data_IF_537985757920
#
_entry.id   IF_537985757920
#
_cell.length_a   1.000
_cell.length_b   1.000
_cell.length_c   1.000
_cell.angle_alpha   90.00
_cell.angle_beta   90.00
_cell.angle_gamma   90.00
#
_symmetry.space_group_name_H-M   'P 1'
#
loop_
_entity.id
_entity.type
_entity.pdbx_description
1 polymer ?
#
# COMPACT_ATOMS: atom_id res chain seq x y z
N UNK A 1 4.53 9.13 -23.62
CA UNK A 1 5.67 9.58 -23.06
C UNK A 1 6.91 10.31 -23.78
N UNK A 2 7.17 11.74 -22.71
CA UNK A 2 7.84 12.28 -23.66
C UNK A 2 8.63 12.69 -22.45
N UNK A 3 10.24 12.12 -23.08
CA UNK A 3 11.54 12.48 -22.23
C UNK A 3 12.71 13.79 -23.30
N UNK A 4 12.08 14.61 -22.51
CA UNK A 4 13.06 16.10 -22.72
C UNK A 4 14.57 15.87 -22.74
N UNK A 5 15.16 15.16 -21.89
CA UNK A 5 16.54 14.68 -21.47
C UNK A 5 16.63 13.21 -20.68
N UNK A 6 17.82 12.60 -20.69
CA UNK A 6 18.37 11.56 -20.48
C UNK A 6 17.33 11.19 -18.63
N UNK A 7 17.52 12.41 -17.92
CA UNK A 7 16.98 12.39 -16.66
C UNK A 7 16.14 12.61 -16.07
N UNK A 8 14.77 12.61 -17.12
CA UNK A 8 13.74 13.09 -17.08
C UNK A 8 12.80 12.86 -17.55
N UNK A 9 11.55 12.05 -17.67
CA UNK A 9 10.47 11.80 -18.32
C UNK A 9 9.12 11.81 -18.06
N UNK A 10 8.20 11.77 -18.76
CA UNK A 10 6.67 12.71 -18.50
C UNK A 10 5.77 11.57 -19.03
N UNK A 11 4.59 10.95 -18.70
CA UNK A 11 4.21 10.19 -19.27
C UNK A 11 2.04 10.70 -18.65
N UNK A 12 1.77 10.12 -19.57
CA UNK A 12 0.05 9.50 -19.57
C UNK A 12 -0.31 8.60 -20.13
N UNK A 13 -0.90 7.84 -18.84
CA UNK A 13 -1.23 6.55 -19.39
C UNK A 13 -3.20 6.24 -18.98
N UNK A 14 -3.82 5.42 -19.86
CA UNK A 14 -4.88 5.02 -19.87
C UNK A 14 -4.57 3.30 -19.32
N UNK A 15 -5.29 2.56 -18.65
CA UNK A 15 -5.47 0.80 -18.80
C UNK A 15 -6.80 0.25 -18.15
N UNK A 16 -6.92 -0.68 -18.53
CA UNK A 16 -8.01 -1.07 -18.41
C UNK A 16 -7.59 -2.63 -18.13
N UNK A 17 -8.31 -2.81 -16.82
CA UNK A 17 -8.16 -4.58 -16.74
C UNK A 17 -10.28 -4.85 -15.99
N UNK A 18 -10.14 -6.10 -15.68
CA UNK A 18 -11.29 -6.65 -15.93
C UNK A 18 -10.99 -7.74 -14.62
N UNK A 19 -11.74 -8.45 -13.46
CA UNK A 19 -11.82 -9.47 -12.65
C UNK A 19 -13.05 -9.87 -13.20
N UNK A 20 -13.18 -11.56 -13.46
CA UNK A 20 -14.40 -12.36 -13.91
C UNK A 20 -14.81 -12.66 -12.81
N UNK A 21 -16.38 -12.89 -12.15
CA UNK A 21 -17.21 -13.30 -11.34
C UNK A 21 -17.03 -14.24 -10.80
N UNK A 22 -16.23 -15.50 -11.14
CA UNK A 22 -16.03 -16.65 -10.93
C UNK A 22 -14.80 -16.81 -9.49
N UNK A 23 -13.98 -15.72 -8.91
CA UNK A 23 -12.83 -15.20 -8.44
C UNK A 23 -12.43 -16.61 -7.09
N UNK A 24 -13.63 -17.07 -6.69
CA UNK A 24 -13.80 -17.72 -5.08
C UNK A 24 -13.86 -19.59 -5.44
N UNK A 25 -13.78 -19.99 -6.64
CA UNK A 25 -14.44 -21.25 -7.28
C UNK A 25 -15.34 -22.14 -6.83
N UNK A 26 -16.60 -21.49 -6.27
CA UNK A 26 -17.87 -21.81 -6.56
C UNK A 26 -18.63 -21.06 -7.81
N UNK A 27 -18.72 -21.00 -9.05
CA UNK A 27 -19.78 -20.94 -9.91
C UNK A 27 -20.83 -21.28 -9.00
N UNK A 28 -22.09 -20.30 -8.74
CA UNK A 28 -23.05 -20.09 -8.14
C UNK A 28 -24.50 -19.67 -8.66
N UNK A 29 -25.61 -20.30 -8.61
CA UNK A 29 -26.76 -20.25 -9.64
C UNK A 29 -26.92 -18.28 -9.65
N UNK A 30 -26.74 -17.86 -8.14
CA UNK A 30 -26.65 -16.92 -7.90
C UNK A 30 -25.44 -15.45 -8.11
N UNK A 31 -24.01 -15.79 -8.94
CA UNK A 31 -23.50 -15.69 -9.07
C UNK A 31 -22.65 -15.34 -10.74
N UNK A 32 -23.38 -16.22 -11.95
CA UNK A 32 -23.00 -16.49 -12.99
C UNK A 32 -23.61 -15.77 -13.91
N UNK A 33 -24.20 -14.79 -13.54
CA UNK A 33 -24.86 -13.47 -14.42
C UNK A 33 -24.44 -12.09 -13.82
N UNK A 34 -23.21 -11.84 -12.96
CA UNK A 34 -22.82 -10.84 -12.32
C UNK A 34 -22.23 -10.70 -13.58
N UNK A 35 -21.90 -9.48 -14.15
CA UNK A 35 -20.82 -8.79 -14.84
C UNK A 35 -19.77 -8.70 -14.26
N UNK A 36 -18.53 -9.33 -14.80
CA UNK A 36 -17.16 -8.77 -14.12
C UNK A 36 -17.05 -7.65 -13.36
N UNK A 37 -16.07 -7.29 -12.61
CA UNK A 37 -15.46 -6.49 -11.81
C UNK A 37 -14.57 -5.62 -13.15
N UNK A 38 -15.28 -4.37 -13.22
CA UNK A 38 -13.90 -3.24 -14.18
C UNK A 38 -13.24 -2.26 -13.59
N UNK A 39 -11.62 -2.01 -13.84
CA UNK A 39 -11.23 -1.52 -13.34
C UNK A 39 -10.42 -0.21 -14.48
N UNK A 40 -10.70 0.80 -14.27
CA UNK A 40 -10.06 2.26 -15.12
C UNK A 40 -9.34 2.87 -14.49
N UNK A 41 -7.79 2.90 -14.95
CA UNK A 41 -6.65 3.85 -14.23
C UNK A 41 -6.55 4.58 -15.89
N UNK A 42 -6.44 6.17 -15.36
CA UNK A 42 -5.88 7.23 -16.02
C UNK A 42 -4.73 8.48 -15.09
N UNK A 43 -3.58 8.08 -15.95
CA UNK A 43 -2.97 8.65 -14.30
C UNK A 43 -1.79 9.41 -15.31
N UNK A 44 -1.26 10.97 -14.68
CA UNK A 44 -0.47 11.32 -15.16
C UNK A 44 1.32 11.00 -14.14
N UNK A 45 2.63 11.40 -14.83
CA UNK A 45 3.33 11.21 -13.79
C UNK A 45 4.50 11.57 -14.36
N UNK A 46 5.96 12.12 -13.61
CA UNK A 46 7.02 12.28 -14.18
C UNK A 46 7.79 11.21 -13.06
N UNK A 47 9.06 11.04 -13.87
CA UNK A 47 10.50 10.73 -13.20
C UNK A 47 11.25 11.24 -13.95
N UNK A 48 12.00 11.46 -12.50
CA UNK A 48 13.67 12.46 -12.19
C UNK A 48 14.51 11.77 -11.73
N UNK A 49 15.91 11.50 -12.48
CA UNK A 49 16.50 11.17 -12.39
C UNK A 49 17.84 11.76 -12.21
N UNK A 50 18.45 12.19 -10.39
CA UNK A 50 19.60 12.55 -10.45
C UNK A 50 20.72 12.15 -10.25
N UNK A 51 22.29 12.42 -10.03
CA UNK A 51 23.42 12.32 -9.26
C UNK A 51 23.78 10.82 -11.09
N UNK A 52 23.56 11.58 -11.86
CA UNK A 52 23.83 10.51 -13.08
C UNK A 52 23.06 9.05 -13.10
N UNK A 53 21.68 9.30 -12.68
CA UNK A 53 21.26 8.14 -12.40
C UNK A 53 21.70 7.40 -10.96
N UNK A 54 22.25 7.64 -10.04
CA UNK A 54 22.22 7.10 -8.64
C UNK A 54 20.82 7.34 -8.19
N UNK A 55 20.37 8.32 -7.93
CA UNK A 55 18.61 8.66 -7.02
C UNK A 55 17.47 8.56 -8.46
N UNK A 56 16.92 8.19 -8.25
CA UNK A 56 15.13 8.42 -8.75
C UNK A 56 14.32 8.54 -8.19
N UNK A 57 13.43 9.52 -8.29
CA UNK A 57 12.36 9.97 -8.11
C UNK A 57 11.14 9.94 -9.06
N UNK A 58 9.84 9.35 -8.35
CA UNK A 58 8.48 9.68 -9.13
C UNK A 58 7.50 10.26 -8.74
N UNK A 59 6.53 10.78 -9.30
CA UNK A 59 5.48 11.75 -8.68
C UNK A 59 4.69 11.06 -9.80
N UNK A 60 3.11 10.55 -9.06
CA UNK A 60 2.29 10.72 -10.15
C UNK A 60 1.33 10.80 -9.70
N UNK A 61 0.01 11.54 -10.20
CA UNK A 61 -1.19 11.56 -10.06
C UNK A 61 -2.39 10.40 -10.79
N UNK A 62 -2.90 10.33 -10.40
CA UNK A 62 -4.36 8.66 -10.84
C UNK A 62 -5.57 8.74 -10.22
N UNK A 63 -6.22 8.44 -11.31
CA UNK A 63 -7.98 8.22 -10.86
C UNK A 63 -8.20 6.67 -11.15
N UNK A 64 -8.01 5.71 -10.10
CA UNK A 64 -8.91 4.73 -10.11
C UNK A 64 -10.66 4.73 -9.68
N UNK A 65 -11.42 4.18 -11.14
CA UNK A 65 -12.40 3.45 -11.30
C UNK A 65 -12.79 2.25 -11.40
N UNK A 66 -13.01 2.00 -10.24
CA UNK A 66 -13.68 0.35 -10.24
C UNK A 66 -15.23 -0.14 -10.34
N UNK A 67 -15.81 -0.41 -11.40
CA UNK A 67 -17.12 -0.80 -11.52
C UNK A 67 -17.57 -1.85 -11.36
N UNK A 68 -18.81 -2.50 -10.90
CA UNK A 68 -19.62 -3.42 -10.68
C UNK A 68 -19.10 -4.05 -9.93
N UNK A 69 -18.53 -3.93 -8.63
CA UNK A 69 -18.83 -3.93 -7.58
C UNK A 69 -19.52 -4.98 -6.58
N UNK A 70 -19.23 -5.90 -6.51
CA UNK A 70 -20.59 -6.73 -6.05
C UNK A 70 -20.43 -6.01 -4.37
N UNK A 71 -21.66 -6.19 -4.22
CA UNK A 71 -22.36 -5.49 -2.99
C UNK A 71 -23.46 -6.64 -2.44
N UNK A 72 -23.93 -6.60 -1.40
CA UNK A 72 -24.96 -7.61 -0.57
C UNK A 72 -26.52 -6.51 -0.81
N UNK A 73 -27.31 -7.40 -1.65
CA UNK A 73 -28.89 -6.22 -1.74
C UNK A 73 -29.04 -6.56 0.04
N UNK A 74 -29.41 -4.72 0.33
CA UNK A 74 -30.22 -4.79 1.35
C UNK A 74 -31.80 -5.73 1.73
N UNK A 75 -32.39 -5.51 0.12
CA UNK A 75 -33.59 -6.18 0.14
C UNK A 75 -33.66 -7.56 -0.63
N UNK A 76 -33.38 -7.83 -1.05
CA UNK A 76 -33.32 -9.24 -1.38
C UNK A 76 -32.17 -10.20 -0.93
N UNK A 77 -30.79 -9.56 -0.66
CA UNK A 77 -29.71 -10.33 -0.04
C UNK A 77 -29.30 -11.10 -0.56
N UNK A 78 -29.43 -11.07 -1.82
CA UNK A 78 -28.92 -11.39 -3.21
C UNK A 78 -27.42 -10.31 -3.09
N UNK A 79 -26.24 -11.02 -4.04
CA UNK A 79 -24.91 -10.72 -4.17
C UNK A 79 -25.40 -10.28 -5.67
N UNK A 80 -25.14 -8.82 -6.15
CA UNK A 80 -25.59 -7.65 -7.08
C UNK A 80 -24.35 -6.63 -7.52
N UNK A 81 -23.77 -6.55 -8.83
CA UNK A 81 -22.69 -5.49 -9.51
C UNK A 81 -23.17 -3.86 -9.29
N UNK A 82 -23.23 -3.74 -8.01
CA UNK A 82 -24.32 -2.18 -7.57
C UNK A 82 -22.97 -1.41 -7.10
N UNK A 83 -21.85 -1.67 -6.82
CA UNK A 83 -21.08 -0.54 -6.87
C UNK A 83 -20.10 -0.10 -7.23
N UNK A 84 -19.51 1.45 -7.64
CA UNK A 84 -18.62 1.96 -8.37
C UNK A 84 -17.95 2.81 -6.86
N UNK A 85 -16.24 2.22 -6.90
CA UNK A 85 -15.45 2.85 -6.39
C UNK A 85 -14.92 3.87 -7.36
N UNK A 86 -14.14 5.33 -6.45
CA UNK A 86 -13.62 6.04 -7.52
C UNK A 86 -12.45 6.41 -6.14
N UNK A 87 -11.04 6.35 -6.78
CA UNK A 87 -9.93 6.83 -5.93
C UNK A 87 -9.25 7.57 -6.71
N UNK A 88 -9.24 8.55 -6.06
CA UNK A 88 -8.30 9.81 -6.45
C UNK A 88 -6.77 9.74 -5.77
N UNK A 89 -5.74 9.61 -6.35
CA UNK A 89 -4.21 9.27 -5.77
C UNK A 89 -3.10 10.34 -6.07
N UNK A 90 -1.99 10.22 -5.25
CA UNK A 90 -0.94 11.06 -5.46
C UNK A 90 -0.03 10.28 -4.77
N UNK A 91 1.10 9.45 -5.67
CA UNK A 91 2.42 8.76 -5.21
C UNK A 91 3.22 9.74 -5.40
N UNK A 92 4.14 9.42 -4.37
CA UNK A 92 5.58 9.74 -4.76
C UNK A 92 6.70 8.98 -3.98
N UNK A 93 7.93 8.54 -4.63
CA UNK A 93 8.60 7.66 -4.78
C UNK A 93 10.40 8.73 -4.51
N UNK A 94 10.93 7.83 -3.75
CA UNK A 94 12.75 8.02 -3.78
C UNK A 94 13.30 7.44 -3.65
N UNK A 95 14.06 6.73 -4.41
CA UNK A 95 15.23 5.66 -4.10
C UNK A 95 16.80 5.86 -4.79
N UNK A 96 17.75 5.46 -4.17
CA UNK A 96 19.09 5.44 -5.05
C UNK A 96 20.11 5.16 -3.72
N UNK A 97 20.97 5.37 -4.72
CA UNK A 97 22.59 5.71 -3.87
C UNK A 97 23.00 7.25 -3.94
N UNK A 98 23.35 7.60 -2.34
CA UNK A 98 23.52 8.53 -1.99
C UNK A 98 25.49 9.21 -2.01
N UNK A 99 25.71 10.16 -1.48
CA UNK A 99 26.88 10.35 -1.61
C UNK A 99 27.42 9.74 -0.32
N UNK A 100 28.96 8.97 -0.20
CA UNK A 100 29.47 8.43 1.12
C UNK A 100 28.77 7.73 1.68
N UNK A 101 28.43 6.39 0.66
CA UNK A 101 27.91 5.42 0.90
C UNK A 101 26.45 5.49 2.04
N UNK A 102 25.58 6.12 1.64
CA UNK A 102 24.32 6.39 2.13
C UNK A 102 23.09 5.94 1.25
N UNK A 103 22.06 5.61 1.34
CA UNK A 103 21.33 4.74 0.56
C UNK A 103 19.74 5.08 0.89
N UNK A 104 19.24 5.90 0.44
CA UNK A 104 17.90 5.69 0.53
C UNK A 104 16.67 5.19 0.07
N UNK A 105 15.10 4.85 0.71
CA UNK A 105 14.41 4.46 -0.04
C UNK A 105 13.31 5.01 0.54
N UNK A 106 11.99 5.92 -0.07
CA UNK A 106 10.76 6.68 0.08
C UNK A 106 9.94 6.29 -0.57
N UNK A 107 8.68 6.05 0.40
CA UNK A 107 7.31 6.45 -0.98
C UNK A 107 6.48 7.21 0.62
N UNK A 108 5.17 7.92 -0.52
CA UNK A 108 4.20 8.36 0.14
C UNK A 108 3.18 8.18 -0.60
N UNK A 109 2.01 8.01 -0.29
CA UNK A 109 0.74 7.83 -0.61
C UNK A 109 -0.29 8.74 -0.36
N UNK A 110 -1.40 9.33 -1.03
CA UNK A 110 -2.52 10.06 -0.73
C UNK A 110 -3.42 9.35 -1.04
N UNK A 111 -4.27 8.91 -1.07
CA UNK A 111 -5.47 7.97 -1.16
C UNK A 111 -6.89 8.81 -0.84
N UNK A 112 -7.63 9.30 -1.62
CA UNK A 112 -8.97 9.84 -1.63
C UNK A 112 -9.75 9.01 -2.17
N UNK A 113 -10.47 7.62 -1.33
CA UNK A 113 -11.54 6.97 -2.15
C UNK A 113 -12.36 6.83 -1.66
N UNK A 114 -13.84 6.61 -2.63
CA UNK A 114 -14.66 6.85 -1.74
C UNK A 114 -16.15 5.59 -2.67
N UNK A 115 -16.82 5.18 -2.03
CA UNK A 115 -17.62 4.54 -3.23
C UNK A 115 -18.85 5.62 -3.47
N UNK A 116 -18.35 5.89 -4.84
CA UNK A 116 -19.58 6.97 -5.43
C UNK A 116 -20.85 6.42 -5.86
N UNK A 117 -21.27 5.43 -6.28
CA UNK A 117 -22.35 4.76 -6.57
C UNK A 117 -22.46 3.54 -5.61
N UNK A 118 -23.97 3.22 -5.15
CA UNK A 118 -24.26 1.77 -4.27
C UNK A 118 -25.32 2.27 -3.37
N UNK A 119 -26.51 0.99 -3.73
CA UNK A 119 -27.45 0.73 -3.01
C UNK A 119 -27.16 0.48 -1.88
N UNK A 120 -26.29 -0.83 -1.11
CA UNK A 120 -25.97 -1.44 -0.13
C UNK A 120 -25.67 -0.28 0.77
N UNK A 121 -25.75 -1.04 2.04
CA UNK A 121 -26.10 -0.85 3.37
C UNK A 121 -25.31 -1.70 3.93
N UNK A 122 -23.92 -1.28 5.19
CA UNK A 122 -23.35 -1.92 6.02
C UNK A 122 -23.20 -1.34 7.54
N UNK A 123 -24.03 -1.82 8.59
CA UNK A 123 -24.38 -1.77 9.96
C UNK A 123 -25.32 -0.40 9.84
N UNK A 124 -26.05 -0.32 9.31
CA UNK A 124 -27.52 0.45 9.11
C UNK A 124 -26.67 1.77 8.06
N UNK A 125 -25.58 2.01 7.65
CA UNK A 125 -25.36 3.14 7.11
C UNK A 125 -24.89 2.83 5.51
N UNK A 126 -25.45 3.66 4.72
CA UNK A 126 -25.52 3.92 3.57
C UNK A 126 -24.09 3.74 3.02
N UNK A 127 -23.66 2.99 1.88
CA UNK A 127 -22.31 3.00 1.36
C UNK A 127 -21.78 3.69 0.38
N UNK A 128 -22.79 4.47 -0.22
CA UNK A 128 -22.59 5.75 -1.00
C UNK A 128 -21.56 6.80 -0.39
N UNK A 129 -21.03 7.58 -0.63
CA UNK A 129 -19.98 8.52 -0.52
C UNK A 129 -19.27 8.22 0.87
N UNK A 130 -19.15 6.77 1.12
CA UNK A 130 -18.15 5.94 2.39
C UNK A 130 -16.51 5.63 1.44
N UNK A 131 -15.73 5.85 2.60
CA UNK A 131 -14.36 5.68 2.37
C UNK A 131 -14.24 4.45 2.34
N UNK A 132 -14.03 3.29 1.26
CA UNK A 132 -13.36 1.99 1.33
C UNK A 132 -12.56 1.30 2.72
N UNK A 133 -12.83 0.56 3.14
CA UNK A 133 -12.13 -0.61 4.00
C UNK A 133 -10.78 -0.49 4.00
N UNK A 134 -9.97 -0.25 5.04
CA UNK A 134 -8.55 -0.38 5.01
C UNK A 134 -7.93 0.43 4.00
N UNK A 135 -8.34 1.30 3.39
CA UNK A 135 -7.99 2.29 2.62
C UNK A 135 -7.38 3.37 3.64
N UNK A 136 -6.01 3.73 3.93
CA UNK A 136 -5.73 4.67 4.64
C UNK A 136 -5.40 6.03 3.82
N UNK A 137 -5.83 7.14 4.10
CA UNK A 137 -5.56 8.42 3.08
C UNK A 137 -4.24 8.71 3.10
N UNK A 138 -3.56 8.60 4.31
CA UNK A 138 -2.12 8.96 4.29
C UNK A 138 -1.34 7.48 4.25
N UNK A 139 -0.18 7.03 3.73
CA UNK A 139 1.11 6.15 4.02
C UNK A 139 2.02 6.69 3.41
N UNK A 140 2.99 6.92 4.55
CA UNK A 140 4.17 6.91 4.10
C UNK A 140 5.86 5.57 4.23
N UNK A 141 6.68 5.35 4.03
CA UNK A 141 7.48 4.83 4.61
C UNK A 141 8.96 5.74 4.17
N UNK A 142 10.04 5.89 5.16
CA UNK A 142 10.77 5.96 4.41
C UNK A 142 12.09 4.73 5.10
N UNK A 143 13.11 4.33 4.55
CA UNK A 143 14.08 3.71 4.96
C UNK A 143 15.67 4.72 4.77
N UNK A 144 16.53 4.74 5.44
CA UNK A 144 18.17 5.06 5.61
C UNK A 144 18.88 3.73 5.77
N UNK A 145 19.98 3.50 4.85
CA UNK A 145 21.50 2.77 5.31
C UNK A 145 22.34 3.53 4.72
N UNK A 146 23.20 3.16 6.46
CA UNK A 146 24.86 3.67 5.85
C UNK A 146 25.21 2.60 5.44
N UNK A 147 26.66 2.80 4.46
CA UNK A 147 27.69 1.84 4.47
C UNK A 147 29.21 2.38 4.56
N UNK A 148 29.34 2.04 5.74
CA UNK A 148 31.11 2.64 6.20
C UNK A 148 31.92 1.59 5.45
N UNK A 149 32.83 2.90 5.25
CA UNK A 149 34.65 2.15 4.77
C UNK A 149 34.93 0.26 5.02
N UNK A 150 34.94 0.43 6.79
CA UNK A 150 35.18 -1.05 7.35
C UNK A 150 34.47 -1.73 7.23
N UNK A 151 33.23 -2.11 6.79
CA UNK A 151 32.28 -3.15 6.24
C UNK A 151 30.94 -2.77 7.03
N UNK A 152 30.80 -2.55 8.16
CA UNK A 152 29.99 -2.07 8.83
C UNK A 152 28.89 -1.47 8.00
N UNK A 153 27.29 -1.67 8.18
CA UNK A 153 26.37 -1.20 8.02
C UNK A 153 25.52 -0.98 8.60
N UNK A 154 24.73 0.47 9.05
CA UNK A 154 23.53 0.57 10.06
C UNK A 154 22.42 1.15 8.94
N UNK A 155 21.46 0.45 9.10
CA UNK A 155 19.98 1.22 8.67
C UNK A 155 18.68 1.51 9.64
N UNK A 156 18.32 2.37 9.53
CA UNK A 156 16.40 2.49 10.28
C UNK A 156 15.62 3.08 9.01
N UNK A 157 14.17 2.78 9.60
CA UNK A 157 13.17 3.33 8.66
C UNK A 157 12.15 3.30 9.69
N UNK A 158 11.06 4.16 8.80
CA UNK A 158 9.78 4.23 9.36
C UNK A 158 8.90 3.98 8.68
N UNK A 159 7.60 3.32 9.19
CA UNK A 159 6.30 3.44 8.21
C UNK A 159 5.38 4.16 8.73
N UNK A 160 4.59 4.70 8.41
CA UNK A 160 3.66 5.48 8.71
C UNK A 160 2.62 4.73 7.86
N UNK A 161 1.08 4.66 8.87
CA UNK A 161 0.02 4.04 8.16
C UNK A 161 -1.11 4.98 8.77
N UNK A 162 -2.41 6.57 8.20
CA UNK A 162 -2.78 7.06 9.00
C UNK A 162 -4.36 5.63 9.40
N UNK A 163 -4.96 6.32 10.40
CA UNK A 163 -6.72 5.44 10.70
C UNK A 163 -7.20 5.33 9.14
N UNK A 164 -8.10 4.14 9.17
CA UNK A 164 -8.87 3.51 8.28
C UNK A 164 -10.10 2.75 8.66
N UNK A 165 -10.98 2.47 7.71
CA UNK A 165 -11.98 2.07 8.23
C UNK A 165 -11.71 0.68 8.58
N UNK A 166 -12.24 -0.32 9.52
CA UNK A 166 -12.43 -1.73 9.12
C UNK A 166 -13.93 -2.10 8.86
N UNK A 167 -14.75 -0.99 8.43
CA UNK A 167 -16.11 -1.82 7.44
C UNK A 167 -16.50 -1.12 6.91
N UNK A 168 -17.32 -1.06 5.32
CA UNK A 168 -17.36 -0.39 4.34
C UNK A 168 -18.64 0.65 5.38
N UNK A 169 -19.48 0.83 5.70
CA UNK A 169 -20.18 1.46 6.73
C UNK A 169 -19.46 2.70 7.67
N UNK A 170 -17.51 2.51 7.69
CA UNK A 170 -17.67 3.53 8.44
C UNK A 170 -17.63 3.58 9.79
N UNK A 171 -18.20 2.84 10.48
CA UNK A 171 -18.77 2.65 12.06
C UNK A 171 -17.59 2.63 12.88
N UNK A 172 -16.67 1.52 12.25
CA UNK A 172 -15.09 1.47 13.12
C UNK A 172 -13.88 1.34 12.35
N UNK A 173 -13.60 2.45 13.36
CA UNK A 173 -12.25 2.89 12.69
C UNK A 173 -10.94 2.28 13.60
N UNK A 174 -10.01 1.81 12.77
CA UNK A 174 -8.71 1.67 13.33
C UNK A 174 -7.64 2.46 13.11
N UNK A 175 -6.69 2.85 14.75
CA UNK A 175 -6.11 3.87 14.86
C UNK A 175 -5.12 3.58 13.84
N UNK A 176 -4.39 4.82 13.24
CA UNK A 176 -3.29 5.12 12.63
C UNK A 176 -1.85 5.21 13.34
N UNK A 177 -0.89 4.10 12.77
CA UNK A 177 -0.06 4.08 13.38
C UNK A 177 1.28 3.93 12.81
N UNK A 178 2.31 4.56 13.33
CA UNK A 178 3.99 4.37 12.92
C UNK A 178 4.47 3.38 13.78
N UNK A 179 5.46 2.53 12.80
CA UNK A 179 6.51 1.62 13.44
C UNK A 179 7.82 1.94 12.95
N UNK A 180 9.02 1.69 13.98
CA UNK A 180 10.48 2.32 13.43
C UNK A 180 10.89 1.21 13.71
N UNK A 181 12.11 0.53 12.56
CA UNK A 181 12.81 -0.69 12.31
C UNK A 181 14.60 -0.17 12.32
N UNK A 182 15.02 -1.26 12.70
CA UNK A 182 16.63 -1.01 12.48
C UNK A 182 17.13 -2.02 12.04
N UNK A 183 18.30 -1.71 11.82
CA UNK A 183 19.09 -3.38 10.95
C UNK A 183 20.97 -2.63 11.01
N UNK A 184 21.14 -3.35 11.53
CA UNK A 184 23.07 -3.70 11.92
C UNK A 184 23.70 -4.27 10.87
N UNK A 185 24.95 -4.26 10.55
CA UNK A 185 25.80 -5.19 9.96
C UNK A 185 26.81 -5.12 9.63
N UNK A 186 27.47 -6.55 9.31
CA UNK A 186 29.46 -6.13 9.24
C UNK A 186 29.07 -7.49 7.78
N UNK A 187 29.99 -6.58 7.03
CA UNK A 187 30.45 -7.56 5.53
C UNK A 187 31.81 -7.88 5.52
N UNK A 188 32.32 -9.16 5.79
CA UNK A 188 33.53 -9.40 5.80
C UNK A 188 34.09 -10.19 4.47
N UNK A 189 35.35 -10.76 3.86
CA UNK A 189 35.31 -11.00 2.62
C UNK A 189 34.85 -12.10 2.37
N UNK A 190 34.78 -13.52 3.47
CA UNK A 190 33.53 -14.50 3.35
C UNK A 190 32.49 -14.68 4.17
N UNK A 191 32.35 -13.88 5.23
CA UNK A 191 31.09 -13.82 6.00
C UNK A 191 30.34 -12.05 5.98
N UNK A 192 29.00 -12.53 6.86
CA UNK A 192 28.08 -11.20 6.37
C UNK A 192 27.09 -11.64 7.62
N UNK A 193 27.43 -10.74 8.68
CA UNK A 193 26.36 -10.74 9.94
C UNK A 193 25.28 -9.49 9.56
N UNK A 194 24.20 -9.68 9.69
CA UNK A 194 22.91 -8.90 10.10
C UNK A 194 22.45 -9.24 10.87
N UNK A 195 21.92 -8.41 11.83
CA UNK A 195 20.91 -7.95 12.74
C UNK A 195 19.41 -6.98 12.91
N UNK A 196 18.38 -7.38 12.57
CA UNK A 196 17.42 -6.57 12.16
C UNK A 196 16.53 -6.47 13.51
N UNK A 197 16.22 -5.21 13.64
CA UNK A 197 15.40 -4.60 14.80
C UNK A 197 13.71 -4.50 14.39
N UNK A 198 13.06 -5.22 14.31
CA UNK A 198 11.57 -4.60 13.84
C UNK A 198 10.52 -4.28 15.09
N UNK A 199 9.99 -2.93 14.92
CA UNK A 199 9.22 -2.48 15.42
C UNK A 199 10.16 -2.38 17.09
N UNK A 200 11.02 -1.42 16.76
CA UNK A 200 11.64 -1.38 17.68
C UNK A 200 11.31 -0.90 19.05
N UNK A 201 10.22 0.48 18.72
CA UNK A 201 9.78 1.16 20.03
C UNK A 201 8.06 0.01 20.63
N UNK A 202 8.05 -1.05 20.39
CA UNK A 202 7.78 -2.00 20.74
C UNK A 202 5.98 -1.79 20.21
N UNK A 203 5.34 -0.82 19.97
CA UNK A 203 3.86 -0.20 19.20
C UNK A 203 3.01 -1.25 19.16
N UNK A 204 1.85 -1.27 19.88
CA UNK A 204 0.53 -1.59 19.67
C UNK A 204 -0.03 -1.77 18.50
N UNK A 205 -0.64 -2.12 17.66
CA UNK A 205 -1.02 -1.44 16.91
C UNK A 205 -2.07 -2.95 15.53
N UNK A 206 -3.34 -2.27 15.24
CA UNK A 206 -4.03 -3.39 14.20
C UNK A 206 -3.06 -2.82 12.74
N UNK A 207 -2.84 -3.89 12.74
CA UNK A 207 -2.89 -4.29 10.97
C UNK A 207 -4.24 -4.39 9.64
N UNK A 208 -4.87 -4.97 10.16
CA UNK A 208 -6.40 -4.90 9.30
C UNK A 208 -7.47 -5.31 10.74
N UNK A 209 -8.79 -5.15 10.25
CA UNK A 209 -9.67 -5.75 10.98
C UNK A 209 -10.55 -6.56 10.27
N UNK A 210 -11.78 -7.20 10.49
CA UNK A 210 -12.71 -7.47 9.49
C UNK A 210 -14.44 -7.17 10.45
N UNK A 211 -14.82 -5.96 9.11
CA UNK A 211 -16.00 -5.68 9.84
C UNK A 211 -16.14 -5.02 11.54
N UNK A 212 -17.20 -5.31 11.57
CA UNK A 212 -17.39 -4.54 13.20
C UNK A 212 -17.15 -5.97 14.29
N UNK A 213 -16.91 -6.73 13.52
CA UNK A 213 -15.99 -7.99 14.37
C UNK A 213 -15.31 -7.56 15.62
N UNK A 214 -15.07 -7.04 16.95
CA UNK A 214 -13.83 -7.07 17.85
C UNK A 214 -13.22 -8.39 17.44
N UNK A 215 -13.48 -9.75 17.79
CA UNK A 215 -12.91 -10.62 17.61
C UNK A 215 -11.58 -11.38 16.32
N UNK A 216 -11.76 -10.45 15.74
CA UNK A 216 -11.30 -10.59 13.89
C UNK A 216 -10.48 -9.67 13.74
N UNK A 217 -9.66 -8.86 14.37
CA UNK A 217 -8.71 -8.16 14.33
C UNK A 217 -7.11 -8.48 14.22
N UNK A 218 -6.18 -8.07 13.53
CA UNK A 218 -5.75 -8.97 13.04
C UNK A 218 -3.90 -7.78 13.88
N UNK A 219 -3.71 -7.98 14.76
CA UNK A 219 -2.73 -7.11 15.57
C UNK A 219 -1.07 -7.37 15.17
N UNK A 220 -0.76 -6.23 15.02
CA UNK A 220 0.78 -5.99 14.11
C UNK A 220 2.17 -6.44 15.44
N UNK A 221 2.65 -7.28 14.59
CA UNK A 221 3.96 -7.94 14.90
C UNK A 221 4.56 -6.94 16.53
N UNK A 222 4.73 -7.62 17.22
CA UNK A 222 5.29 -6.86 18.47
C UNK A 222 6.96 -6.85 18.11
N UNK A 223 7.63 -6.09 19.04
CA UNK A 223 9.08 -6.03 18.96
C UNK A 223 9.73 -7.57 18.76
N UNK A 224 10.53 -7.73 17.49
CA UNK A 224 11.34 -8.78 17.11
C UNK A 224 12.41 -8.29 16.71
N UNK A 225 13.64 -9.27 17.11
CA UNK A 225 15.04 -9.77 16.67
C UNK A 225 15.16 -10.83 15.86
N UNK A 226 15.97 -10.91 14.38
CA UNK A 226 16.35 -11.21 14.05
C UNK A 226 18.17 -11.43 13.89
N UNK A 227 19.00 -12.19 13.40
CA UNK A 227 20.54 -12.72 13.22
C UNK A 227 20.52 -13.48 12.29
N UNK A 228 20.96 -12.78 11.19
CA UNK A 228 21.25 -13.60 9.91
C UNK A 228 22.98 -13.66 9.78
N UNK A 229 23.58 -15.20 10.22
CA UNK A 229 25.00 -15.07 9.45
C UNK A 229 24.68 -15.87 7.95
N UNK A 230 25.65 -15.19 6.98
CA UNK A 230 25.65 -15.64 5.63
C UNK A 230 27.33 -16.12 5.48
N UNK A 231 27.60 -17.26 4.95
CA UNK A 231 28.71 -17.85 4.68
C UNK A 231 29.34 -18.15 2.72
N UNK A 232 30.20 -17.21 2.61
CA UNK A 232 30.43 -17.61 0.67
C UNK A 232 31.49 -18.61 0.64
N UNK A 233 31.43 -19.43 0.03
CA UNK A 233 32.66 -20.67 0.04
C UNK A 233 32.89 -20.29 -1.79
#
# INVERSE_FOLDING_TARGET
MYQPSSNQSYYASYSKSFQPSAEAFPLAANNEQIAPEETTNHEIGAKLDFFNGQVSSTASLFRIERRNIKSIDPATNRLIPIGVQRTDGLELTLAGDLTGGWKIWSGYAYLDAKITESIARDAGQPLQSKQPSLTPRHSANLWLTKTFANGYRAGAGVNYVADRFANPGNTVTLPGYTTIDAMLGYQAQKFELQLNLNNLLDRKYIVSGHGTSPNLNLPGAPRNAQLTARVKF
#
